data_IF_982618152840
#
_entry.id   IF_982618152840
#
_cell.length_a   1.000
_cell.length_b   1.000
_cell.length_c   1.000
_cell.angle_alpha   90.00
_cell.angle_beta   90.00
_cell.angle_gamma   90.00
#
_symmetry.space_group_name_H-M   'P 1'
#
loop_
_entity.id
_entity.type
_entity.pdbx_description
1 polymer ?
#
# COMPACT_ATOMS: atom_id res chain seq x y z
N UNK A 1 8.18 33.15 4.94
CA UNK A 1 7.99 32.44 6.04
C UNK A 1 8.55 31.52 6.46
N UNK A 2 8.47 31.65 7.41
CA UNK A 2 9.54 30.23 8.03
C UNK A 2 8.44 29.41 8.71
N UNK A 3 8.97 27.94 8.69
CA UNK A 3 7.98 26.86 9.01
C UNK A 3 9.28 26.00 9.22
N UNK A 4 9.60 25.36 9.75
CA UNK A 4 10.07 23.86 10.19
C UNK A 4 8.86 23.55 11.09
N UNK A 5 8.17 22.52 10.04
CA UNK A 5 7.56 21.50 10.69
C UNK A 5 7.86 19.89 10.40
N UNK A 6 9.24 19.04 10.80
CA UNK A 6 8.35 17.48 11.34
C UNK A 6 8.62 16.60 10.12
N UNK A 7 9.76 16.13 10.17
CA UNK A 7 9.77 14.75 9.75
C UNK A 7 9.18 13.92 10.76
N UNK A 8 8.36 12.78 10.79
CA UNK A 8 7.21 12.11 10.62
C UNK A 8 5.61 12.47 10.58
N UNK A 9 5.36 11.77 9.61
CA UNK A 9 3.79 12.05 8.70
C UNK A 9 3.80 11.69 6.78
N UNK A 10 4.79 11.47 6.80
CA UNK A 10 4.51 11.35 4.85
C UNK A 10 4.68 9.81 4.60
N UNK A 11 4.52 8.87 5.09
CA UNK A 11 4.35 7.33 4.92
C UNK A 11 2.59 6.86 4.31
N UNK A 12 2.02 7.18 5.78
CA UNK A 12 0.86 7.42 5.77
C UNK A 12 -0.14 8.27 4.70
N UNK A 13 0.29 9.51 4.80
CA UNK A 13 0.14 10.45 3.68
C UNK A 13 0.50 9.78 2.23
N UNK A 14 1.52 9.20 2.26
CA UNK A 14 1.92 8.35 0.80
C UNK A 14 0.79 7.44 0.42
N UNK A 15 0.40 6.02 0.89
CA UNK A 15 0.12 5.39 0.94
C UNK A 15 -2.04 5.79 0.71
N UNK A 16 -2.40 6.69 1.42
CA UNK A 16 -3.61 7.83 1.28
C UNK A 16 -3.52 7.81 -0.09
N UNK A 17 -2.66 8.54 -0.58
CA UNK A 17 -2.82 9.47 -2.38
C UNK A 17 -2.81 8.38 -2.93
N UNK A 18 -1.44 7.31 -3.53
CA UNK A 18 -1.74 6.38 -3.82
C UNK A 18 -2.73 5.93 -3.99
N UNK A 19 -3.71 5.38 -2.76
CA UNK A 19 -5.07 5.25 -2.86
C UNK A 19 -6.14 5.81 -3.69
N UNK A 20 -6.27 6.84 -3.14
CA UNK A 20 -6.89 8.04 -3.98
C UNK A 20 -6.23 8.10 -6.10
N UNK A 21 -5.39 7.97 -5.84
CA UNK A 21 -4.80 7.78 -7.41
C UNK A 21 -5.79 6.16 -8.16
N UNK A 22 -4.97 5.21 -7.31
CA UNK A 22 -5.49 4.09 -7.51
C UNK A 22 -7.48 4.22 -8.04
N UNK A 23 -8.05 4.84 -6.83
CA UNK A 23 -9.68 5.00 -6.81
C UNK A 23 -10.21 5.78 -8.49
N UNK A 24 -9.08 6.77 -8.93
CA UNK A 24 -9.73 7.57 -9.89
C UNK A 24 -9.27 7.23 -11.41
N UNK A 25 -8.19 6.18 -11.54
CA UNK A 25 -8.19 5.27 -12.74
C UNK A 25 -9.35 4.68 -13.48
N UNK A 26 -8.92 4.03 -14.61
CA UNK A 26 -9.52 3.41 -14.97
C UNK A 26 -9.50 1.60 -14.65
N UNK A 27 -9.76 0.97 -14.94
CA UNK A 27 -9.89 -0.83 -14.60
C UNK A 27 -8.24 -1.45 -15.47
N UNK A 28 -7.81 -1.01 -16.35
CA UNK A 28 -6.38 -1.34 -16.96
C UNK A 28 -5.95 -0.01 -16.09
N UNK A 29 -5.96 0.96 -15.55
CA UNK A 29 -5.18 1.89 -14.91
C UNK A 29 -4.71 1.57 -13.78
N UNK A 30 -5.81 0.97 -13.08
CA UNK A 30 -5.83 0.38 -11.70
C UNK A 30 -4.59 -0.95 -12.05
N UNK A 31 -4.91 -1.88 -12.84
CA UNK A 31 -4.04 -3.09 -13.07
C UNK A 31 -2.45 -2.82 -13.33
N UNK A 32 -2.58 -1.99 -14.56
CA UNK A 32 -0.90 -1.32 -14.44
C UNK A 32 -0.38 -0.55 -13.08
N UNK A 33 -0.59 0.22 -12.61
CA UNK A 33 -0.52 0.75 -11.04
C UNK A 33 -0.30 -0.25 -9.70
N UNK A 34 -1.22 -1.61 -10.09
CA UNK A 34 -0.39 -2.28 -9.11
C UNK A 34 0.56 -3.32 -9.47
N UNK A 35 0.35 -3.38 -11.06
CA UNK A 35 2.03 -4.28 -11.31
C UNK A 35 3.16 -3.16 -11.14
N UNK A 36 3.07 -2.00 -11.52
CA UNK A 36 4.60 -1.15 -11.14
C UNK A 36 4.30 -1.58 -9.99
N UNK A 37 3.33 -1.36 -8.61
CA UNK A 37 3.92 -1.36 -7.12
C UNK A 37 4.11 -2.65 -6.83
N UNK A 38 3.65 -3.66 -7.59
CA UNK A 38 4.58 -4.88 -7.15
C UNK A 38 6.09 -5.02 -7.80
N UNK A 39 6.17 -4.47 -8.97
CA UNK A 39 7.70 -4.22 -9.43
C UNK A 39 8.87 -3.80 -8.63
N UNK A 40 8.09 -2.46 -7.49
CA UNK A 40 9.14 -1.56 -6.95
C UNK A 40 9.32 -2.60 -5.56
N UNK A 41 8.33 -3.42 -4.90
CA UNK A 41 8.36 -4.14 -4.30
C UNK A 41 9.35 -5.58 -4.27
N UNK A 42 9.02 -5.84 -5.50
CA UNK A 42 9.71 -7.75 -5.63
C UNK A 42 10.86 -7.94 -5.27
N UNK A 43 12.14 -7.04 -5.43
CA UNK A 43 13.39 -7.06 -4.60
C UNK A 43 13.29 -6.36 -3.29
N UNK A 44 12.41 -6.30 -2.36
CA UNK A 44 12.05 -5.80 -1.20
C UNK A 44 12.31 -6.81 0.10
N UNK A 45 12.76 -6.62 1.32
CA UNK A 45 12.57 -8.24 1.69
C UNK A 45 11.28 -8.24 2.13
N UNK A 46 10.96 -9.40 3.02
CA UNK A 46 9.38 -10.11 3.05
C UNK A 46 8.75 -9.01 3.85
N UNK A 47 9.28 -8.82 4.99
CA UNK A 47 8.93 -7.71 6.30
C UNK A 47 8.71 -6.43 5.60
N UNK A 48 9.22 -5.81 5.04
CA UNK A 48 8.96 -4.64 4.02
C UNK A 48 7.64 -4.67 2.88
N UNK A 49 7.57 -5.77 2.25
CA UNK A 49 6.73 -6.08 1.32
C UNK A 49 5.38 -5.85 1.91
N UNK A 50 5.30 -7.06 2.96
CA UNK A 50 4.03 -7.31 4.21
C UNK A 50 3.58 -5.85 4.21
N UNK A 51 4.69 -4.93 5.36
CA UNK A 51 4.08 -3.56 5.64
C UNK A 51 3.50 -2.63 5.12
N UNK A 52 4.37 -2.43 3.41
CA UNK A 52 3.30 -1.72 2.18
C UNK A 52 2.24 -2.17 2.11
N UNK A 53 2.27 -3.59 2.27
CA UNK A 53 0.97 -4.48 1.25
C UNK A 53 -0.29 -4.13 2.91
N UNK A 54 0.48 -3.54 4.17
CA UNK A 54 -0.55 -3.93 4.58
C UNK A 54 -1.40 -1.98 5.18
N UNK A 55 -0.31 -1.37 4.89
CA UNK A 55 -0.61 0.19 4.62
C UNK A 55 -1.36 0.23 3.53
N UNK A 56 -1.31 -0.38 2.34
CA UNK A 56 -2.07 0.15 1.13
C UNK A 56 -3.54 -0.25 1.30
N UNK A 57 -3.63 -2.00 2.14
CA UNK A 57 -5.30 -2.15 2.15
C UNK A 57 -5.48 -1.33 3.58
N UNK A 58 -4.76 -0.66 4.51
CA UNK A 58 -5.77 0.40 5.38
C UNK A 58 -6.15 1.60 4.62
N UNK A 59 -5.63 1.72 3.80
CA UNK A 59 -5.77 3.28 2.82
C UNK A 59 -6.73 2.65 1.58
N UNK A 60 -6.73 1.47 1.57
CA UNK A 60 -8.15 1.28 0.45
C UNK A 60 -7.85 -0.23 0.64
N UNK A 61 -9.08 -1.25 0.80
CA UNK A 61 -8.50 -2.61 0.59
C UNK A 61 -8.67 -3.46 -0.53
N UNK A 62 -9.41 -2.67 -1.98
CA UNK A 62 -8.88 -3.52 -3.11
C UNK A 62 -7.45 -3.33 -3.22
N UNK A 63 -7.22 -2.09 -3.58
CA UNK A 63 -5.82 -1.92 -3.69
C UNK A 63 -4.79 -2.92 -3.05
N UNK A 64 -5.06 -3.05 -1.73
CA UNK A 64 -4.36 -4.15 -0.61
C UNK A 64 -4.55 -5.72 -1.22
N UNK A 65 -5.68 -5.71 -1.23
CA UNK A 65 -5.55 -7.35 -1.34
C UNK A 65 -5.65 -7.73 -3.13
N UNK A 66 -5.56 -6.39 -3.82
CA UNK A 66 -4.74 -6.86 -5.88
C UNK A 66 -3.64 -6.91 -5.20
N UNK A 67 -2.83 -6.12 -4.47
CA UNK A 67 -1.37 -5.96 -4.82
C UNK A 67 -0.87 -7.11 -3.61
N UNK A 68 -1.54 -7.96 -2.82
CA UNK A 68 -1.18 -9.15 -2.23
C UNK A 68 -0.97 -10.34 -3.11
N UNK A 69 -2.42 -10.42 -4.29
CA UNK A 69 -2.32 -11.54 -4.71
C UNK A 69 -1.02 -11.65 -5.65
N UNK A 70 -0.54 -10.23 -6.32
CA UNK A 70 0.22 -10.37 -7.28
C UNK A 70 1.99 -10.50 -6.98
N UNK A 71 1.81 -10.42 -6.23
CA UNK A 71 3.21 -10.55 -4.94
C UNK A 71 3.01 -12.08 -4.20
N UNK A 72 1.94 -12.63 -4.49
CA UNK A 72 1.55 -13.99 -3.64
C UNK A 72 1.77 -13.82 -2.43
N UNK A 73 1.70 -13.11 -1.69
CA UNK A 73 1.78 -12.88 -0.31
C UNK A 73 0.32 -12.98 0.46
N UNK A 74 0.15 -13.95 1.46
CA UNK A 74 -0.70 -14.11 2.44
C UNK A 74 -0.76 -12.87 3.43
N UNK A 75 -1.72 -12.03 3.55
CA UNK A 75 -1.67 -10.88 4.46
C UNK A 75 -2.84 -11.24 5.23
N UNK A 76 -3.88 -12.27 5.43
CA UNK A 76 -4.87 -12.73 6.40
C UNK A 76 -4.64 -13.18 7.70
N UNK A 77 -3.20 -13.60 7.94
CA UNK A 77 -3.03 -13.81 9.65
C UNK A 77 -3.27 -12.15 10.18
N UNK A 78 -2.12 -11.03 9.41
CA UNK A 78 -1.71 -9.90 9.82
C UNK A 78 -2.89 -8.86 9.78
N UNK A 79 -3.82 -8.86 8.91
CA UNK A 79 -5.22 -8.09 9.32
C UNK A 79 -5.69 -8.25 10.62
N UNK A 80 -5.78 -9.80 11.19
CA UNK A 80 -6.54 -10.72 12.18
C UNK A 80 -5.41 -9.96 13.28
N UNK A 81 -4.49 -9.30 13.03
CA UNK A 81 -3.54 -8.32 14.12
C UNK A 81 -3.91 -7.26 14.43
N UNK A 82 -4.17 -6.69 12.94
CA UNK A 82 -4.52 -5.11 12.92
C UNK A 82 -5.86 -5.03 13.61
N UNK A 83 -6.60 -5.46 13.21
CA UNK A 83 -8.46 -6.04 13.41
C UNK A 83 -8.16 -5.44 15.64
N UNK A 84 -6.65 -5.80 16.41
CA UNK A 84 -7.14 -5.83 17.70
C UNK A 84 -6.21 -4.49 18.26
N UNK A 85 -5.55 -4.09 17.52
CA UNK A 85 -5.26 -3.18 17.92
C UNK A 85 -6.06 -1.78 17.78
#
# INVERSE_FOLDING_TARGET
MNGFTTNQGGEANGFSQAALVYNGGSDEQKAEFVDDLAAGLRSAEEMTKLLAICNYYQADAELGERLADVLQINIKPYLEQLARL
#
